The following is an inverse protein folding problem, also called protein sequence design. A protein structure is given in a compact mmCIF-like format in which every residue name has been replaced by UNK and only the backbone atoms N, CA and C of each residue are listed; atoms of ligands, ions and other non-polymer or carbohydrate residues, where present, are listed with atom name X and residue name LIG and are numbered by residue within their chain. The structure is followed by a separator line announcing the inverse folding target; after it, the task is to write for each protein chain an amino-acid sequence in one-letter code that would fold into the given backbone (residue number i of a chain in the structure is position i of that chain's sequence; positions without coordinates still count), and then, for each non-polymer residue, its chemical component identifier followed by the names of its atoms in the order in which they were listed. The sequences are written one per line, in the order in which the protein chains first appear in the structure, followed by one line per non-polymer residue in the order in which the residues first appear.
data_IF_356328126898
#
_entry.id   IF_356328126898
#
_cell.length_a   1.000
_cell.length_b   1.000
_cell.length_c   1.000
_cell.angle_alpha   90.00
_cell.angle_beta   90.00
_cell.angle_gamma   90.00
#
_symmetry.space_group_name_H-M   'P 1'
#
loop_
_entity.id
_entity.type
_entity.pdbx_description
1 polymer ?
#
# COMPACT_ATOMS: atom_id res chain seq x y z
N UNK A 1 -20.73 -16.70 -14.05
CA UNK A 1 -22.49 -16.29 -14.63
C UNK A 1 -23.23 -15.40 -15.20
N UNK A 2 -23.11 -13.96 -14.74
CA UNK A 2 -23.84 -12.90 -15.13
C UNK A 2 -22.44 -12.46 -16.15
N UNK A 3 -21.03 -12.59 -16.02
CA UNK A 3 -20.42 -12.16 -16.97
C UNK A 3 -20.08 -12.87 -18.25
N UNK A 4 -20.26 -14.37 -17.85
CA UNK A 4 -19.94 -15.41 -18.56
C UNK A 4 -21.42 -15.14 -20.03
N UNK A 5 -22.84 -14.97 -19.27
CA UNK A 5 -23.66 -14.94 -20.01
C UNK A 5 -24.09 -13.52 -21.16
N UNK A 6 -22.66 -12.67 -20.36
CA UNK A 6 -22.81 -11.15 -20.88
C UNK A 6 -22.02 -11.85 -22.60
N UNK A 7 -20.94 -12.40 -22.09
CA UNK A 7 -19.74 -12.92 -23.03
C UNK A 7 -20.45 -13.72 -24.06
N UNK A 8 -21.32 -14.74 -23.97
CA UNK A 8 -22.20 -15.35 -24.62
C UNK A 8 -23.50 -14.52 -25.81
N UNK A 9 -23.65 -13.61 -24.90
CA UNK A 9 -24.62 -12.39 -25.83
C UNK A 9 -23.83 -11.82 -26.92
N UNK A 10 -22.62 -11.36 -26.26
CA UNK A 10 -21.85 -11.16 -27.43
C UNK A 10 -21.76 -11.60 -28.35
N UNK A 11 -21.53 -12.92 -28.67
CA UNK A 11 -20.46 -14.26 -29.57
C UNK A 11 -21.98 -14.22 -30.60
N UNK A 12 -23.52 -14.36 -29.63
CA UNK A 12 -24.29 -14.40 -30.46
C UNK A 12 -24.69 -13.49 -31.31
N UNK A 13 -24.58 -12.30 -31.39
CA UNK A 13 -24.76 -11.12 -31.82
C UNK A 13 -23.39 -10.32 -32.56
N UNK A 14 -22.78 -11.30 -32.55
CA UNK A 14 -21.40 -11.26 -33.45
C UNK A 14 -20.43 -9.88 -33.78
N UNK A 15 -20.46 -9.45 -31.85
CA UNK A 15 -19.91 -7.98 -31.43
C UNK A 15 -18.56 -8.99 -31.97
N UNK A 16 -17.55 -7.65 -32.51
CA UNK A 16 -16.04 -8.23 -33.10
C UNK A 16 -15.14 -7.26 -31.82
N UNK A 17 -15.67 -5.88 -31.78
CA UNK A 17 -14.97 -5.31 -30.49
C UNK A 17 -15.70 -4.65 -28.77
N UNK A 18 -15.11 -4.90 -28.55
CA UNK A 18 -15.24 -4.03 -26.93
C UNK A 18 -15.11 -3.42 -26.16
N UNK A 19 -14.91 -2.21 -25.86
CA UNK A 19 -14.39 -1.20 -25.43
C UNK A 19 -14.51 -0.63 -24.08
N UNK A 20 -14.19 -0.80 -23.20
CA UNK A 20 -13.83 -0.43 -21.82
C UNK A 20 -13.53 0.76 -21.58
N UNK A 21 -13.82 1.72 -20.54
CA UNK A 21 -13.15 2.74 -19.90
C UNK A 21 -12.13 2.30 -18.48
N UNK A 22 -10.68 3.18 -18.91
CA UNK A 22 -10.33 2.83 -17.76
C UNK A 22 -10.27 3.29 -16.72
N UNK A 23 -11.36 3.79 -16.39
CA UNK A 23 -11.64 4.12 -14.92
C UNK A 23 -11.83 3.14 -13.67
N UNK A 24 -10.89 3.31 -12.60
CA UNK A 24 -11.04 2.25 -11.50
C UNK A 24 -10.84 0.79 -11.90
N UNK A 25 -11.09 -0.14 -11.61
CA UNK A 25 -10.88 -1.40 -11.99
C UNK A 25 -12.19 -2.45 -12.41
N UNK A 26 -13.38 -1.56 -12.87
CA UNK A 26 -14.35 -2.22 -13.04
C UNK A 26 -14.08 -3.09 -14.51
N UNK A 27 -13.02 -2.59 -15.34
CA UNK A 27 -12.57 -3.03 -16.46
C UNK A 27 -11.86 -4.59 -16.27
N UNK A 28 -11.20 -4.49 -15.13
CA UNK A 28 -10.40 -6.02 -14.81
C UNK A 28 -11.20 -7.30 -14.97
N UNK A 29 -12.30 -7.31 -14.39
CA UNK A 29 -13.05 -8.65 -14.23
C UNK A 29 -13.07 -8.46 -15.96
N UNK A 30 -13.94 -7.89 -16.38
CA UNK A 30 -14.15 -7.90 -17.96
C UNK A 30 -13.66 -8.40 -18.64
N UNK A 31 -12.13 -7.70 -18.99
CA UNK A 31 -11.12 -8.27 -19.62
C UNK A 31 -10.32 -9.40 -19.28
N UNK A 32 -10.51 -9.76 -18.05
CA UNK A 32 -10.19 -11.38 -17.85
C UNK A 32 -11.15 -12.51 -18.19
N UNK A 33 -12.42 -12.14 -18.31
CA UNK A 33 -13.26 -13.21 -18.68
C UNK A 33 -13.42 -13.06 -20.57
N UNK A 34 -13.10 -11.84 -21.02
CA UNK A 34 -13.16 -11.89 -22.49
C UNK A 34 -12.26 -11.99 -23.01
N UNK A 35 -10.90 -11.92 -22.53
CA UNK A 35 -9.63 -12.11 -22.97
C UNK A 35 -9.25 -13.76 -23.88
N UNK A 36 -10.18 -14.62 -23.21
CA UNK A 36 -9.86 -16.10 -23.83
C UNK A 36 -10.90 -15.89 -24.87
N UNK A 37 -11.48 -14.93 -25.42
CA UNK A 37 -12.39 -15.28 -26.67
C UNK A 37 -11.76 -14.26 -27.91
N UNK A 38 -11.80 -14.10 -28.64
CA UNK A 38 -11.94 -13.79 -30.08
C UNK A 38 -12.31 -12.39 -30.08
N UNK A 39 -12.33 -11.81 -29.34
CA UNK A 39 -12.93 -10.24 -29.34
C UNK A 39 -11.63 -9.14 -29.29
N UNK A 40 -12.08 -8.59 -29.99
CA UNK A 40 -10.80 -7.24 -29.89
C UNK A 40 -11.33 -6.52 -28.57
N UNK A 41 -10.52 -6.64 -27.89
CA UNK A 41 -10.53 -5.58 -26.45
C UNK A 41 -9.67 -4.61 -26.51
N UNK A 42 -10.80 -3.27 -26.30
CA UNK A 42 -9.84 -2.12 -26.28
C UNK A 42 -9.98 -0.87 -24.78
N UNK A 43 -8.92 -0.60 -24.75
CA UNK A 43 -8.91 0.13 -23.23
C UNK A 43 -9.02 1.73 -23.84
N UNK A 44 -9.73 2.34 -22.98
CA UNK A 44 -10.20 3.56 -23.89
C UNK A 44 -9.64 4.75 -22.75
N UNK A 45 -8.63 5.60 -22.60
CA UNK A 45 -8.36 6.89 -21.50
C UNK A 45 -9.58 7.62 -21.05
N UNK A 46 -9.59 7.78 -20.05
CA UNK A 46 -10.89 8.81 -19.97
C UNK A 46 -10.54 9.91 -20.07
N UNK A 47 -9.02 10.94 -20.12
CA UNK A 47 -8.67 11.64 -20.57
C UNK A 47 -8.69 12.11 -22.13
N UNK A 48 -8.68 11.29 -22.77
CA UNK A 48 -8.94 11.36 -24.44
C UNK A 48 -10.39 11.28 -24.62
N UNK A 49 -11.26 10.64 -23.99
CA UNK A 49 -12.52 10.63 -24.30
C UNK A 49 -13.65 11.69 -23.73
N UNK A 50 -13.04 12.49 -22.71
CA UNK A 50 -13.55 13.56 -22.14
C UNK A 50 -14.81 13.77 -22.01
N UNK A 51 -15.26 13.42 -20.65
CA UNK A 51 -16.47 13.57 -20.34
C UNK A 51 -17.33 14.60 -21.15
N UNK A 52 -18.32 14.65 -22.31
CA UNK A 52 -19.33 15.47 -23.02
C UNK A 52 -20.09 16.02 -21.44
N UNK A 53 -20.28 17.45 -21.76
CA UNK A 53 -20.84 18.24 -20.63
C UNK A 53 -22.59 17.87 -20.35
N UNK A 54 -23.24 16.90 -19.65
CA UNK A 54 -24.82 16.75 -20.00
C UNK A 54 -24.89 15.51 -19.65
N UNK A 55 -24.47 14.72 -19.68
CA UNK A 55 -24.27 13.05 -19.48
C UNK A 55 -24.56 12.17 -18.55
N UNK A 56 -25.37 11.82 -17.74
CA UNK A 56 -25.84 11.48 -16.03
C UNK A 56 -25.81 10.07 -15.76
N UNK A 57 -25.37 9.13 -16.85
CA UNK A 57 -25.09 7.81 -16.68
C UNK A 57 -25.06 6.77 -17.47
N UNK A 58 -24.54 6.10 -16.67
CA UNK A 58 -23.20 4.96 -17.21
C UNK A 58 -23.70 4.55 -18.76
N UNK A 59 -25.39 4.33 -18.89
CA UNK A 59 -25.79 3.79 -20.40
C UNK A 59 -25.06 4.66 -21.56
N UNK A 60 -25.44 6.02 -21.40
CA UNK A 60 -24.89 6.76 -22.46
C UNK A 60 -23.83 6.90 -22.66
N UNK A 61 -22.34 6.60 -21.33
CA UNK A 61 -21.23 6.64 -21.31
C UNK A 61 -20.76 5.39 -22.15
N UNK A 62 -20.87 4.28 -21.83
CA UNK A 62 -21.20 3.37 -22.65
C UNK A 62 -21.69 3.58 -24.14
N UNK A 63 -22.75 4.42 -24.24
CA UNK A 63 -23.01 4.40 -26.05
C UNK A 63 -22.00 5.29 -26.76
N UNK A 64 -21.70 6.25 -25.66
CA UNK A 64 -20.80 7.03 -26.49
C UNK A 64 -19.45 6.45 -26.72
N UNK A 65 -18.83 5.46 -25.88
CA UNK A 65 -17.14 5.10 -26.09
C UNK A 65 -17.68 4.06 -27.50
N UNK A 66 -18.69 3.59 -27.55
CA UNK A 66 -18.88 2.94 -28.37
C UNK A 66 -18.80 3.34 -29.75
N UNK A 67 -19.59 4.78 -29.88
CA UNK A 67 -20.01 5.61 -31.27
C UNK A 67 -18.18 5.90 -31.57
N UNK A 68 -17.41 6.53 -30.67
CA UNK A 68 -15.83 6.39 -30.62
C UNK A 68 -15.14 5.69 -30.89
N UNK A 69 -15.08 4.51 -30.71
CA UNK A 69 -14.47 3.62 -31.24
C UNK A 69 -14.88 2.66 -32.55
N UNK A 70 -16.51 2.71 -33.03
CA UNK A 70 -16.63 2.12 -34.34
C UNK A 70 -16.18 3.67 -35.23
N UNK A 71 -15.77 4.83 -34.95
CA UNK A 71 -15.11 5.96 -35.43
C UNK A 71 -13.88 5.74 -35.45
N UNK A 72 -12.93 4.81 -35.25
CA UNK A 72 -11.85 4.48 -34.65
C UNK A 72 -11.18 6.31 -34.32
N UNK A 73 -11.68 6.56 -33.21
CA UNK A 73 -11.35 7.66 -32.74
C UNK A 73 -10.76 7.52 -31.17
N UNK A 74 -10.76 5.98 -31.01
CA UNK A 74 -10.06 5.67 -29.23
C UNK A 74 -8.68 5.12 -29.69
N UNK A 75 -7.76 6.01 -29.15
CA UNK A 75 -6.55 5.47 -28.73
C UNK A 75 -6.37 4.29 -27.72
N UNK A 76 -5.87 3.21 -28.23
CA UNK A 76 -5.99 2.03 -27.19
C UNK A 76 -5.02 2.33 -26.10
N UNK A 77 -5.24 2.31 -24.80
CA UNK A 77 -4.26 2.33 -23.40
C UNK A 77 -3.56 0.69 -23.68
N UNK A 78 -2.15 0.93 -23.02
CA UNK A 78 -1.58 -0.18 -23.05
C UNK A 78 -2.35 -1.49 -22.15
N UNK A 79 -2.55 -2.03 -22.05
CA UNK A 79 -2.49 -3.09 -20.96
C UNK A 79 -1.44 -4.35 -20.96
N UNK A 80 -0.95 -4.09 -20.00
CA UNK A 80 0.78 -5.03 -19.54
C UNK A 80 -0.33 -6.49 -19.71
N UNK A 81 1.11 -7.24 -20.09
CA UNK A 81 0.84 -8.75 -19.82
C UNK A 81 0.24 -9.08 -18.39
N UNK A 82 -0.38 -10.24 -18.52
CA UNK A 82 -1.28 -10.66 -17.35
C UNK A 82 0.08 -10.86 -15.99
N UNK A 83 1.35 -11.73 -16.27
CA UNK A 83 1.85 -11.63 -14.97
C UNK A 83 2.57 -10.17 -14.81
N UNK A 84 2.62 -9.44 -15.39
CA UNK A 84 2.90 -8.08 -15.28
C UNK A 84 1.94 -7.03 -14.40
N UNK A 85 0.74 -7.32 -14.88
CA UNK A 85 -0.79 -7.12 -14.11
C UNK A 85 -0.74 -7.66 -12.82
N UNK A 86 -0.24 -9.04 -12.43
CA UNK A 86 -0.23 -9.17 -11.10
C UNK A 86 0.68 -9.11 -9.95
N UNK A 87 1.92 -8.77 -11.22
CA UNK A 87 3.11 -8.29 -10.83
C UNK A 87 3.05 -6.75 -9.69
N UNK A 88 2.17 -5.96 -10.64
CA UNK A 88 1.53 -4.98 -10.01
C UNK A 88 0.76 -4.98 -8.75
N UNK A 89 -0.19 -5.68 -8.72
CA UNK A 89 -1.24 -5.83 -7.65
C UNK A 89 -0.38 -6.12 -6.22
N UNK A 90 0.88 -7.10 -6.41
CA UNK A 90 1.82 -7.46 -5.18
C UNK A 90 2.59 -6.07 -4.89
N UNK A 91 3.22 -5.22 -5.70
CA UNK A 91 3.82 -4.32 -5.55
C UNK A 91 2.99 -3.00 -5.20
N UNK A 92 1.78 -2.79 -6.01
CA UNK A 92 0.68 -2.04 -4.99
C UNK A 92 0.63 -1.95 -3.94
N UNK A 93 0.28 -3.44 -3.01
CA UNK A 93 0.16 -3.84 -1.63
C UNK A 93 1.29 -3.85 -0.83
N UNK A 94 2.13 -3.86 -1.08
CA UNK A 94 3.73 -3.58 -1.00
C UNK A 94 4.21 -1.95 -0.66
N UNK A 95 3.14 -1.18 -1.36
CA UNK A 95 3.33 0.18 -1.28
C UNK A 95 2.60 1.03 -0.15
N UNK A 96 1.63 0.30 -0.26
CA UNK A 96 0.37 0.26 0.78
C UNK A 96 0.88 0.15 2.19
N UNK A 97 1.32 -0.93 2.21
CA UNK A 97 1.84 -1.68 3.34
C UNK A 97 2.81 -0.32 4.25
N UNK A 98 4.25 -0.23 3.40
CA UNK A 98 5.03 1.34 3.57
C UNK A 98 4.44 2.10 4.12
N UNK A 99 3.23 2.72 3.29
CA UNK A 99 2.80 3.86 3.84
C UNK A 99 1.94 3.86 5.16
N UNK A 100 1.18 2.23 5.35
CA UNK A 100 1.05 2.21 6.85
C UNK A 100 1.60 2.34 7.75
N UNK A 101 3.00 1.64 7.33
CA UNK A 101 4.09 1.50 8.62
C UNK A 101 4.82 2.84 9.00
N UNK A 102 4.84 3.55 7.74
CA UNK A 102 5.36 5.01 8.08
C UNK A 102 4.19 6.11 8.64
N UNK A 103 3.01 5.74 8.55
CA UNK A 103 1.81 6.63 9.64
C UNK A 103 2.25 6.22 11.28
N UNK A 104 2.46 4.70 11.17
CA UNK A 104 2.41 4.15 12.49
C UNK A 104 3.56 4.87 13.28
N UNK A 105 4.62 4.66 12.67
CA UNK A 105 5.79 5.78 13.00
C UNK A 105 6.13 6.89 13.27
N UNK A 106 4.89 7.74 12.53
CA UNK A 106 4.83 9.15 12.72
C UNK A 106 3.75 9.33 14.28
N UNK A 107 3.12 8.21 14.41
CA UNK A 107 2.03 8.38 15.82
C UNK A 107 2.92 8.27 16.64
N UNK A 108 4.05 6.53 16.57
CA UNK A 108 4.84 7.17 17.72
C UNK A 108 5.54 8.67 18.40
N UNK A 109 6.23 8.57 16.93
CA UNK A 109 7.01 10.36 17.01
C UNK A 109 5.92 11.70 17.19
N UNK A 110 4.75 11.72 17.50
CA UNK A 110 4.30 12.37 17.57
C UNK A 110 3.92 12.30 19.52
N UNK A 111 3.42 11.22 19.48
CA UNK A 111 3.39 10.95 21.21
C UNK A 111 4.79 11.00 22.28
N UNK A 112 5.82 10.25 21.48
CA UNK A 112 7.02 10.75 22.17
C UNK A 112 7.33 12.61 22.08
N UNK A 113 6.77 13.11 21.23
CA UNK A 113 7.61 14.33 21.60
C UNK A 113 6.14 15.41 21.88
N UNK A 114 5.45 14.78 22.19
CA UNK A 114 4.29 14.90 23.28
C UNK A 114 4.30 15.34 24.59
N UNK A 115 5.20 13.98 24.99
CA UNK A 115 5.94 13.50 26.49
C UNK A 115 7.19 14.35 26.34
N UNK A 116 7.69 15.41 25.40
CA UNK A 116 9.14 16.21 25.96
C UNK A 116 10.00 14.35 25.87
N UNK A 117 9.73 13.78 25.34
CA UNK A 117 10.85 12.19 25.14
C UNK A 117 11.79 12.78 23.46
N UNK A 118 12.80 12.80 23.48
CA UNK A 118 13.81 13.33 22.47
C UNK A 118 15.03 12.20 21.99
N UNK A 119 14.40 10.98 22.00
CA UNK A 119 15.12 10.07 21.70
C UNK A 119 15.77 9.91 20.13
N UNK A 120 14.91 10.65 19.51
CA UNK A 120 15.50 11.38 18.11
C UNK A 120 16.92 11.89 17.88
N UNK A 121 17.03 12.86 19.02
CA UNK A 121 18.23 13.37 18.80
C UNK A 121 19.53 12.78 19.13
N UNK A 122 19.45 11.03 19.41
CA UNK A 122 20.74 10.43 19.73
C UNK A 122 20.18 9.29 19.07
N UNK A 123 19.28 8.58 18.57
CA UNK A 123 18.86 7.44 17.77
C UNK A 123 18.43 8.10 15.96
N UNK A 124 19.51 7.56 15.25
CA UNK A 124 19.30 7.86 14.26
C UNK A 124 18.15 7.28 13.49
N UNK A 125 17.73 6.17 14.34
CA UNK A 125 16.26 5.34 13.76
C UNK A 125 15.70 4.39 15.21
N UNK A 126 14.40 5.37 15.94
CA UNK A 126 13.99 4.78 17.01
C UNK A 126 13.29 3.54 17.31
N UNK A 127 13.09 2.94 15.85
CA UNK A 127 12.54 1.60 15.63
C UNK A 127 13.49 0.51 15.50
N UNK A 128 14.81 0.42 15.67
CA UNK A 128 16.28 0.05 15.63
C UNK A 128 15.83 -0.96 16.90
N UNK A 129 16.55 -2.07 17.00
CA UNK A 129 16.39 -3.24 18.23
C UNK A 129 16.78 -1.89 19.64
N UNK A 130 17.43 -1.16 19.74
CA UNK A 130 17.52 -0.36 21.04
C UNK A 130 16.65 0.13 21.18
N UNK A 131 16.25 0.99 19.99
CA UNK A 131 14.98 2.09 20.17
C UNK A 131 13.82 1.60 20.39
N UNK A 132 13.89 0.29 19.97
CA UNK A 132 12.07 -0.76 20.68
C UNK A 132 12.50 -0.95 22.09
N UNK A 133 13.40 -1.69 22.49
CA UNK A 133 14.24 -1.90 23.66
C UNK A 133 13.73 -0.62 24.54
N UNK A 134 14.14 0.44 24.58
CA UNK A 134 13.38 1.79 25.07
C UNK A 134 12.18 1.89 24.80
N UNK A 135 11.70 2.07 24.11
CA UNK A 135 10.16 1.97 24.24
C UNK A 135 9.05 0.98 24.91
N UNK A 136 10.17 -0.20 24.85
CA UNK A 136 9.51 -1.40 25.86
C UNK A 136 9.71 -0.71 27.42
N UNK A 137 10.95 -0.32 27.61
CA UNK A 137 10.58 -0.02 28.83
C UNK A 137 9.89 1.31 29.47
N UNK A 138 9.30 1.99 28.37
CA UNK A 138 8.04 2.77 28.62
C UNK A 138 6.50 2.17 28.84
N UNK A 139 6.41 1.35 27.86
CA UNK A 139 5.31 0.50 28.15
C UNK A 139 5.19 -0.19 29.26
N UNK A 140 6.21 -0.80 30.00
CA UNK A 140 5.89 -1.68 30.76
C UNK A 140 6.42 -1.07 32.58
N UNK A 141 6.53 0.43 32.44
CA UNK A 141 6.06 0.87 33.58
C UNK A 141 7.76 1.19 34.36
N UNK A 142 8.88 0.49 33.61
CA UNK A 142 9.87 -0.19 34.43
C UNK A 142 10.23 1.15 34.80
N UNK A 143 11.29 1.06 35.80
CA UNK A 143 12.05 2.01 36.62
C UNK A 143 13.43 2.41 35.01
N UNK A 144 13.36 3.69 34.61
CA UNK A 144 14.50 4.03 33.46
C UNK A 144 15.45 4.70 34.81
N UNK A 145 16.31 3.66 34.85
CA UNK A 145 17.98 3.92 35.17
C UNK A 145 18.94 3.74 34.26
N UNK A 146 20.42 4.05 34.84
CA UNK A 146 21.62 3.58 33.67
C UNK A 146 21.49 2.49 33.75
N UNK A 147 21.17 1.38 34.69
CA UNK A 147 21.57 -0.01 34.38
C UNK A 147 20.85 -0.56 33.18
N UNK A 148 19.05 -0.59 33.44
CA UNK A 148 18.25 -0.55 32.33
C UNK A 148 18.57 -0.15 31.67
N UNK A 149 18.73 1.27 31.02
CA UNK A 149 19.31 2.14 29.46
C UNK A 149 20.47 1.19 29.38
N UNK A 150 21.88 0.89 29.71
CA UNK A 150 22.32 0.33 29.39
C UNK A 150 22.72 -1.26 28.99
N UNK A 151 21.28 -1.73 29.32
CA UNK A 151 21.14 -3.36 28.45
C UNK A 151 20.53 -2.92 27.49
N UNK A 152 20.00 -2.18 27.51
CA UNK A 152 18.86 -1.78 26.11
C UNK A 152 20.18 -1.42 24.49
N UNK A 153 21.30 -1.17 25.17
CA UNK A 153 22.14 0.04 24.55
C UNK A 153 22.77 -1.43 23.52
N UNK A 154 22.96 -1.36 22.30
CA UNK A 154 24.01 -1.60 21.48
C UNK A 154 24.99 -1.03 21.19
N UNK A 155 26.12 -1.79 20.92
CA UNK A 155 27.53 -1.40 20.75
C UNK A 155 28.14 -0.25 19.88
N UNK A 156 26.93 -0.51 19.01
CA UNK A 156 27.24 0.74 17.83
C UNK A 156 26.40 2.03 18.02
N UNK A 157 25.34 2.11 19.02
CA UNK A 157 25.12 3.68 19.44
C UNK A 157 25.99 4.43 20.39
N UNK A 158 26.24 5.33 19.74
CA UNK A 158 27.47 6.58 20.32
C UNK A 158 27.02 7.06 21.94
N UNK A 159 25.46 7.22 21.70
CA UNK A 159 25.25 8.12 23.16
C UNK A 159 25.50 7.04 24.09
N UNK A 160 25.47 8.06 25.29
CA UNK A 160 25.78 7.28 26.67
C UNK A 160 24.67 6.77 27.18
N UNK A 161 24.40 6.11 27.91
CA UNK A 161 23.23 5.64 29.33
C UNK A 161 22.60 7.08 29.40
N UNK A 162 23.37 7.49 29.84
CA UNK A 162 22.69 9.60 31.13
C UNK A 162 22.19 9.84 29.86
N UNK A 163 23.03 10.07 28.85
CA UNK A 163 22.46 10.75 27.38
C UNK A 163 21.09 10.61 27.21
N UNK A 164 21.07 9.36 26.98
CA UNK A 164 19.66 8.37 26.97
C UNK A 164 18.90 8.67 27.90
N UNK A 165 19.33 8.45 29.14
CA UNK A 165 18.18 8.74 30.11
C UNK A 165 17.82 10.43 30.12
N UNK A 166 18.45 11.00 30.16
CA UNK A 166 18.20 12.16 29.73
C UNK A 166 16.99 12.62 28.93
N UNK A 167 17.34 12.14 27.58
CA UNK A 167 16.49 11.92 26.40
C UNK A 167 14.77 11.68 26.66
N UNK A 168 15.11 10.30 27.74
CA UNK A 168 13.66 9.77 28.26
C UNK A 168 13.61 10.97 29.00
N UNK A 169 13.81 11.53 29.73
CA UNK A 169 13.35 12.23 31.07
C UNK A 169 11.85 13.30 30.42
N UNK A 170 10.40 12.46 29.92
CA UNK A 170 10.24 13.43 29.97
C UNK A 170 8.32 12.91 30.80
N UNK A 171 7.21 13.43 30.28
CA UNK A 171 6.08 12.84 30.88
C UNK A 171 5.16 11.81 30.30
N UNK A 172 5.06 10.55 30.18
CA UNK A 172 4.47 10.12 29.44
C UNK A 172 3.49 10.07 30.48
N UNK A 173 1.82 9.82 30.32
CA UNK A 173 0.30 9.49 31.31
C UNK A 173 0.61 7.74 30.50
N UNK A 174 -0.29 6.95 31.60
CA UNK A 174 -1.07 5.77 31.09
C UNK A 174 -1.71 5.59 29.62
N UNK A 175 -2.28 6.72 29.48
CA UNK A 175 -2.91 6.50 28.18
C UNK A 175 -1.64 6.88 26.68
N UNK A 176 -0.77 7.54 27.21
CA UNK A 176 0.53 7.27 26.26
C UNK A 176 1.47 6.38 25.75
N UNK A 177 1.43 5.83 27.27
CA UNK A 177 1.95 3.90 27.01
C UNK A 177 1.40 3.43 26.27
N UNK A 178 0.26 3.03 26.82
CA UNK A 178 -0.88 2.57 26.15
C UNK A 178 -0.78 2.33 24.58
N UNK A 179 -0.58 3.85 23.77
CA UNK A 179 -0.89 4.33 22.11
C UNK A 179 0.50 3.84 21.70
N UNK A 180 1.51 3.73 22.40
CA UNK A 180 2.68 3.75 21.88
C UNK A 180 2.87 1.76 22.02
N UNK A 181 2.27 1.16 23.18
CA UNK A 181 2.11 -0.12 23.08
C UNK A 181 1.34 -0.57 21.57
N UNK A 182 0.30 0.10 21.43
CA UNK A 182 -0.75 -0.94 20.17
C UNK A 182 0.01 0.03 18.60
N UNK A 183 0.85 0.85 18.82
CA UNK A 183 1.64 1.30 17.21
C UNK A 183 2.80 0.48 17.21
N UNK A 184 3.78 0.41 18.41
CA UNK A 184 4.59 -0.52 17.89
C UNK A 184 4.30 -2.34 17.49
N UNK A 185 3.15 -2.81 18.24
CA UNK A 185 2.31 -3.73 17.72
C UNK A 185 1.58 -3.87 16.13
N UNK A 186 1.25 -3.02 15.78
CA UNK A 186 1.43 -2.30 14.26
C UNK A 186 2.08 -2.19 13.34
N UNK A 187 3.54 -1.48 13.98
CA UNK A 187 4.99 -1.71 13.19
C UNK A 187 5.28 -2.88 12.90
N UNK A 188 5.01 -4.05 13.94
CA UNK A 188 5.61 -5.07 13.90
C UNK A 188 4.92 -5.63 13.08
N UNK A 189 4.05 -5.59 13.10
CA UNK A 189 3.10 -6.67 12.45
C UNK A 189 3.05 -6.28 10.34
N UNK A 190 3.69 -4.42 10.38
CA UNK A 190 3.56 -4.10 9.03
C UNK A 190 4.98 -4.71 8.45
N UNK A 191 6.24 -4.75 9.59
CA UNK A 191 7.30 -5.28 8.89
C UNK A 191 7.31 -6.82 8.55
N UNK A 192 6.65 -7.67 9.80
CA UNK A 192 6.58 -9.13 8.74
C UNK A 192 5.56 -9.07 7.94
N UNK A 193 4.51 -8.36 7.12
CA UNK A 193 4.00 -8.26 6.37
C UNK A 193 4.44 -8.24 5.19
N UNK A 194 5.31 -6.74 4.99
CA UNK A 194 6.67 -6.11 4.31
C UNK A 194 7.45 -7.22 3.43
N UNK A 195 8.33 -8.05 4.40
CA UNK A 195 9.20 -8.99 4.54
C UNK A 195 8.58 -10.39 3.76
N UNK A 196 6.98 -10.76 4.24
CA UNK A 196 6.68 -11.70 3.82
C UNK A 196 6.09 -11.29 2.00
N UNK A 197 5.88 -10.43 1.51
CA UNK A 197 5.48 -10.11 0.25
C UNK A 197 6.62 -9.31 -0.48
N UNK A 198 7.65 -8.86 0.48
CA UNK A 198 9.00 -9.16 -0.47
C UNK A 198 9.29 -10.04 -0.91
N UNK A 199 9.66 -11.23 -0.10
CA UNK A 199 9.91 -12.45 -0.45
C UNK A 199 9.22 -13.03 -1.70
N UNK A 200 7.52 -12.72 -1.55
CA UNK A 200 6.27 -13.54 -2.63
C UNK A 200 6.70 -12.75 -3.75
N UNK A 201 6.93 -11.44 -3.84
CA UNK A 201 7.54 -10.40 -5.11
C UNK A 201 8.85 -11.21 -5.70
N UNK A 202 9.64 -11.57 -5.07
CA UNK A 202 10.91 -12.09 -5.22
C UNK A 202 10.69 -13.75 -5.98
N UNK A 203 9.89 -13.80 -5.80
CA UNK A 203 9.93 -15.41 -6.22
C UNK A 203 8.55 -15.26 -7.40
N UNK A 204 7.67 -14.79 -7.80
CA UNK A 204 7.13 -13.94 -8.52
C UNK A 204 8.06 -13.96 -9.79
N UNK A 205 8.62 -12.81 -9.41
CA UNK A 205 9.99 -12.39 -10.54
C UNK A 205 10.68 -13.21 -11.15
N UNK A 206 11.40 -14.25 -10.56
CA UNK A 206 12.18 -15.75 -10.56
C UNK A 206 11.28 -16.02 -11.57
N UNK A 207 10.43 -16.60 -11.13
CA UNK A 207 9.37 -17.31 -12.10
C UNK A 207 8.80 -16.83 -13.25
N UNK A 208 8.45 -15.90 -13.37
CA UNK A 208 7.50 -14.91 -14.59
C UNK A 208 8.53 -14.27 -15.54
N UNK A 209 9.52 -14.10 -14.61
CA UNK A 209 10.49 -13.18 -15.68
C UNK A 209 11.96 -13.90 -15.94
N UNK A 210 12.45 -15.10 -16.05
CA UNK A 210 13.60 -15.37 -16.16
C UNK A 210 14.45 -14.64 -16.83
#
# INVERSE_FOLDING_TARGET
MALQNALAWLKENHVTHVFFESTGQYWLPLFNIFSDSDLVLVLANPQHIKNVPGRKTDMKDAEWIAQLGRCGLIEPSYIPSPEVMQLRLLTRRLRSYKQRQTQVKNEIHNLLQRANIKLTSYLSDVFSKTGQALLTLFINGEAIDSESVASCIHRRIKASPEELMEAMNGKLSLEDRFLISQSLEEYQMYQNLIETLESEIKDYIKKEFP
#
